data_IF_065122091099
#
_entry.id   IF_065122091099
#
_cell.length_a   1.000
_cell.length_b   1.000
_cell.length_c   1.000
_cell.angle_alpha   90.00
_cell.angle_beta   90.00
_cell.angle_gamma   90.00
#
_symmetry.space_group_name_H-M   'P 1'
#
loop_
_entity.id
_entity.type
_entity.pdbx_description
1 polymer ?
#
# COMPACT_ATOMS: atom_id res chain seq x y z
N UNK A 1 -18.14 -12.13 17.97
CA UNK A 1 -18.09 -11.22 17.19
C UNK A 1 -17.92 -11.49 15.76
N UNK A 2 -18.61 -10.36 15.21
CA UNK A 2 -18.65 -10.78 13.40
C UNK A 2 -17.73 -10.10 12.58
N UNK A 3 -17.40 -11.11 11.98
CA UNK A 3 -16.01 -11.40 11.36
C UNK A 3 -15.91 -10.65 9.77
N UNK A 4 -15.90 -9.41 10.48
CA UNK A 4 -15.51 -8.15 8.91
C UNK A 4 -14.43 -8.24 9.33
N UNK A 5 -12.74 -8.42 8.23
CA UNK A 5 -11.65 -8.23 8.98
C UNK A 5 -11.92 -6.58 8.59
N UNK A 6 -11.02 -6.23 8.86
CA UNK A 6 -10.44 -4.62 9.32
C UNK A 6 -10.01 -3.98 7.56
N UNK A 7 -9.94 -4.71 6.79
CA UNK A 7 -10.00 -5.02 5.16
C UNK A 7 -11.39 -4.37 4.68
N UNK A 8 -12.55 -4.88 5.37
CA UNK A 8 -13.95 -4.51 4.65
C UNK A 8 -14.54 -3.14 4.59
N UNK A 9 -13.70 -2.37 6.28
CA UNK A 9 -14.65 -1.29 6.09
C UNK A 9 -13.90 -0.46 4.94
N UNK A 10 -13.31 -0.98 4.29
CA UNK A 10 -12.44 0.60 3.02
C UNK A 10 -13.40 0.25 1.74
N UNK A 11 -14.43 -0.51 1.24
CA UNK A 11 -14.76 -1.07 0.12
C UNK A 11 -15.56 -0.04 -0.22
N UNK A 12 -16.78 0.48 1.44
CA UNK A 12 -17.97 0.91 0.91
C UNK A 12 -17.80 2.57 0.17
N UNK A 13 -17.20 3.05 0.31
CA UNK A 13 -16.99 4.77 -0.41
C UNK A 13 -16.48 5.30 -1.39
N UNK A 14 -16.05 4.08 -2.10
CA UNK A 14 -15.47 4.18 -3.89
C UNK A 14 -16.62 5.21 -4.48
N UNK A 15 -16.62 6.76 -5.03
CA UNK A 15 -17.02 7.54 -5.86
C UNK A 15 -16.51 6.32 -7.34
N UNK A 16 -18.00 6.71 -8.25
CA UNK A 16 -17.70 6.29 -9.57
C UNK A 16 -16.37 6.92 -10.07
N UNK A 17 -15.78 8.05 -9.87
CA UNK A 17 -14.61 8.26 -10.79
C UNK A 17 -13.45 7.54 -10.33
N UNK A 18 -13.05 7.28 -9.06
CA UNK A 18 -11.90 6.60 -8.56
C UNK A 18 -12.54 5.50 -8.97
N UNK A 19 -13.47 4.59 -9.15
CA UNK A 19 -13.46 3.43 -10.09
C UNK A 19 -13.09 3.07 -11.38
N UNK A 20 -13.92 4.80 -12.09
CA UNK A 20 -12.86 4.64 -13.03
C UNK A 20 -11.35 4.66 -13.45
N UNK A 21 -11.16 5.65 -12.58
CA UNK A 21 -9.49 6.03 -12.16
C UNK A 21 -8.53 4.70 -12.14
N UNK A 22 -9.28 3.60 -11.28
CA UNK A 22 -8.34 2.45 -10.50
C UNK A 22 -8.24 1.59 -11.72
N UNK A 23 -9.30 1.51 -13.21
CA UNK A 23 -9.21 0.98 -14.24
C UNK A 23 -8.49 1.28 -15.01
N UNK A 24 -8.50 2.63 -14.73
CA UNK A 24 -7.68 3.41 -16.17
C UNK A 24 -6.02 2.60 -15.68
N UNK A 25 -5.82 3.08 -14.43
CA UNK A 25 -4.51 3.04 -14.14
C UNK A 25 -3.53 1.45 -14.27
N UNK A 26 -4.86 0.88 -13.78
CA UNK A 26 -4.28 -0.61 -13.83
C UNK A 26 -4.18 -1.26 -15.36
N UNK A 27 -4.76 -0.19 -16.58
CA UNK A 27 -4.70 -0.64 -18.05
C UNK A 27 -3.56 -0.27 -18.31
N UNK A 28 -3.06 0.90 -17.92
CA UNK A 28 -2.33 1.98 -18.48
C UNK A 28 -0.74 1.07 -17.51
N UNK A 29 -0.58 0.62 -16.59
CA UNK A 29 0.11 0.15 -16.38
C UNK A 29 0.63 -1.46 -16.82
N UNK A 30 -0.34 -2.16 -17.93
CA UNK A 30 -0.45 -3.37 -18.28
C UNK A 30 0.43 -3.77 -19.37
N UNK A 31 1.16 -4.50 -19.54
CA UNK A 31 1.56 -5.12 -21.06
C UNK A 31 0.78 -4.89 -22.16
N UNK A 32 -0.41 -5.43 -22.85
CA UNK A 32 -1.11 -5.04 -23.71
C UNK A 32 -1.37 -3.34 -23.82
N UNK A 33 -1.09 -2.91 -22.68
CA UNK A 33 -0.79 -1.39 -23.13
C UNK A 33 0.53 -0.45 -23.84
N UNK A 34 1.45 -1.47 -23.82
CA UNK A 34 2.71 -1.02 -23.91
C UNK A 34 2.89 -1.33 -25.87
N UNK A 35 1.97 -2.76 -25.95
CA UNK A 35 2.04 -3.08 -27.58
C UNK A 35 1.17 -2.35 -28.24
N UNK A 36 0.06 -2.01 -27.43
CA UNK A 36 -0.80 -1.01 -28.02
C UNK A 36 -0.08 0.72 -28.58
N UNK A 37 0.82 0.88 -27.66
CA UNK A 37 1.19 2.13 -27.91
C UNK A 37 2.28 1.94 -29.24
N UNK A 38 3.23 0.88 -29.14
CA UNK A 38 4.45 0.57 -29.82
C UNK A 38 3.57 0.31 -31.72
N UNK A 39 2.48 -0.34 -31.43
CA UNK A 39 1.82 -0.68 -32.39
C UNK A 39 1.29 0.98 -33.22
N UNK A 40 0.08 1.65 -32.35
CA UNK A 40 -0.32 2.77 -32.85
C UNK A 40 1.06 3.69 -33.06
N UNK A 41 1.58 3.86 -32.59
CA UNK A 41 3.36 4.85 -32.80
C UNK A 41 4.04 4.56 -34.27
N UNK A 42 4.15 2.99 -34.56
CA UNK A 42 4.76 2.60 -35.48
C UNK A 42 4.13 2.55 -36.58
N UNK A 43 2.18 2.17 -36.71
CA UNK A 43 2.04 2.44 -37.54
C UNK A 43 1.87 4.32 -38.18
N UNK A 44 1.47 5.00 -37.60
CA UNK A 44 1.69 6.78 -37.50
C UNK A 44 2.44 6.36 -38.75
N UNK A 45 3.80 6.35 -37.63
CA UNK A 45 5.46 6.99 -38.10
C UNK A 45 5.86 6.27 -39.52
N UNK A 46 5.13 4.43 -39.98
CA UNK A 46 5.14 4.13 -40.90
C UNK A 46 4.25 4.42 -41.79
N UNK A 47 3.02 4.88 -41.82
CA UNK A 47 2.31 5.34 -43.13
C UNK A 47 1.89 6.98 -43.16
N UNK A 48 2.07 7.73 -43.98
CA UNK A 48 2.40 8.79 -44.06
C UNK A 48 1.06 9.34 -43.97
N UNK A 49 0.59 9.48 -42.80
CA UNK A 49 -0.84 9.78 -41.82
C UNK A 49 -0.42 11.70 -42.33
N UNK A 50 0.94 11.93 -41.82
CA UNK A 50 1.39 13.19 -41.63
C UNK A 50 2.70 13.72 -41.60
N UNK A 51 3.00 14.69 -42.55
CA UNK A 51 4.37 15.00 -43.05
C UNK A 51 5.25 15.65 -42.05
N UNK A 52 6.08 14.94 -42.08
CA UNK A 52 6.94 15.59 -41.15
C UNK A 52 7.57 17.41 -41.15
N UNK A 53 7.21 18.07 -39.90
CA UNK A 53 7.36 17.25 -38.64
C UNK A 53 6.18 16.85 -37.73
N UNK A 54 5.89 15.84 -37.51
CA UNK A 54 4.77 15.57 -36.86
C UNK A 54 3.83 16.13 -35.53
N UNK A 55 3.29 17.29 -35.85
CA UNK A 55 2.52 18.44 -34.89
C UNK A 55 1.73 18.23 -34.26
N UNK A 56 0.61 17.19 -35.36
CA UNK A 56 -0.75 16.37 -34.46
C UNK A 56 -0.43 15.68 -33.82
N UNK A 57 0.42 14.71 -34.28
CA UNK A 57 0.96 13.23 -33.06
C UNK A 57 2.07 13.78 -31.94
N UNK A 58 2.40 14.98 -32.06
CA UNK A 58 3.33 15.57 -31.02
C UNK A 58 2.18 16.11 -29.59
N UNK A 59 1.38 17.01 -30.16
CA UNK A 59 0.44 17.12 -29.77
C UNK A 59 -0.55 16.32 -28.97
N UNK A 60 -1.39 15.12 -29.34
CA UNK A 60 -1.91 14.25 -29.11
C UNK A 60 -1.23 13.26 -27.86
N UNK A 61 0.12 13.28 -27.92
CA UNK A 61 0.71 11.85 -26.84
C UNK A 61 0.96 13.47 -25.73
N UNK A 62 1.31 14.91 -26.05
CA UNK A 62 1.77 15.80 -24.85
C UNK A 62 0.30 15.75 -24.13
N UNK A 63 -0.70 15.55 -24.72
CA UNK A 63 -2.02 15.70 -23.96
C UNK A 63 -2.19 14.46 -23.24
N UNK A 64 -2.57 13.32 -23.79
CA UNK A 64 -2.40 12.11 -23.25
C UNK A 64 -1.57 11.91 -21.75
N UNK A 65 0.48 12.08 -21.92
CA UNK A 65 0.85 11.85 -20.79
C UNK A 65 0.26 12.98 -19.97
N UNK A 66 0.10 14.10 -20.17
CA UNK A 66 -0.50 15.07 -18.76
C UNK A 66 -1.65 14.15 -18.00
N UNK A 67 -2.68 13.82 -18.71
CA UNK A 67 -3.72 12.54 -18.42
C UNK A 67 -3.14 11.49 -17.78
N UNK A 68 -2.71 10.82 -18.06
CA UNK A 68 -1.97 9.19 -18.03
C UNK A 68 -1.13 9.95 -16.34
N UNK A 69 -0.29 10.86 -16.62
CA UNK A 69 0.00 11.85 -15.26
C UNK A 69 -0.69 11.88 -13.93
N UNK A 70 -1.24 12.62 -14.34
CA UNK A 70 -2.85 12.75 -13.12
C UNK A 70 -3.45 11.80 -12.67
N UNK A 71 -3.93 10.75 -13.46
CA UNK A 71 -4.36 9.13 -12.97
C UNK A 71 -3.79 8.43 -12.20
N UNK A 72 -2.04 8.19 -12.49
CA UNK A 72 -0.78 8.28 -12.06
C UNK A 72 -0.96 8.48 -10.57
N UNK A 73 -1.02 9.99 -10.64
CA UNK A 73 -0.79 10.78 -9.57
C UNK A 73 -1.82 10.17 -8.49
N UNK A 74 -3.15 10.39 -8.67
CA UNK A 74 -4.48 9.60 -8.32
C UNK A 74 -4.37 8.79 -7.30
N UNK A 75 -3.85 7.27 -8.06
CA UNK A 75 -3.66 6.37 -7.89
C UNK A 75 -2.52 6.25 -6.87
N UNK A 76 -1.57 7.32 -6.68
CA UNK A 76 -0.10 6.66 -5.82
C UNK A 76 -0.84 7.89 -4.71
N UNK A 77 -1.60 8.87 -4.48
CA UNK A 77 -2.23 9.27 -3.29
C UNK A 77 -2.93 8.56 -2.31
N UNK A 78 -4.28 7.81 -3.20
CA UNK A 78 -4.50 6.54 -2.23
C UNK A 78 -4.26 5.71 -1.75
N UNK A 79 -2.71 5.15 -2.22
CA UNK A 79 -1.86 3.64 -2.28
C UNK A 79 -1.43 4.33 -0.49
N UNK A 80 -0.85 5.65 -0.94
CA UNK A 80 -0.08 6.73 0.42
C UNK A 80 -0.89 6.87 1.24
N UNK A 81 -2.16 6.85 1.19
CA UNK A 81 -2.98 7.13 2.79
C UNK A 81 -3.58 5.91 2.76
N UNK A 82 -3.81 4.56 1.89
CA UNK A 82 -3.81 3.46 2.65
C UNK A 82 -2.50 2.87 3.03
N UNK A 83 -1.17 2.73 2.93
CA UNK A 83 -0.25 2.46 3.62
C UNK A 83 0.27 3.24 5.13
N UNK A 84 -0.30 4.62 4.92
CA UNK A 84 -0.32 5.52 6.23
C UNK A 84 -1.30 4.99 7.42
N UNK A 85 -2.32 4.20 7.06
CA UNK A 85 -3.53 3.89 7.60
C UNK A 85 -3.00 2.68 8.09
N UNK A 86 -2.06 1.80 7.36
CA UNK A 86 -1.89 0.52 7.76
C UNK A 86 -0.71 0.92 9.24
N UNK A 87 0.38 1.96 8.44
CA UNK A 87 1.49 2.12 9.43
C UNK A 87 0.91 2.27 10.98
N UNK A 88 -0.18 3.25 10.73
CA UNK A 88 -0.87 3.86 12.39
C UNK A 88 -1.30 2.61 13.02
N UNK A 89 -2.17 1.47 12.35
CA UNK A 89 -2.70 0.10 13.10
C UNK A 89 -1.30 -0.57 13.16
N UNK A 90 -0.68 -0.96 12.29
CA UNK A 90 0.46 -1.53 13.04
C UNK A 90 1.52 -0.82 14.10
N UNK A 91 1.71 0.58 14.26
CA UNK A 91 2.08 1.36 15.16
C UNK A 91 1.39 0.93 16.79
N UNK A 92 0.16 0.98 16.71
CA UNK A 92 -1.05 0.81 17.42
C UNK A 92 -0.95 -0.63 17.95
N UNK A 93 -0.60 -2.00 17.24
CA UNK A 93 -0.28 -2.75 17.83
C UNK A 93 0.71 -2.80 18.79
N UNK A 94 2.17 -2.90 17.85
CA UNK A 94 3.20 -2.60 18.57
C UNK A 94 3.49 -2.38 19.89
N UNK A 95 2.59 -1.21 20.31
CA UNK A 95 2.52 -0.33 21.44
C UNK A 95 1.46 -1.39 22.26
N UNK A 96 0.77 -1.93 22.28
CA UNK A 96 0.45 -2.94 22.77
C UNK A 96 1.15 -3.98 23.23
N UNK A 97 1.85 -4.57 21.88
CA UNK A 97 2.93 -5.95 22.19
C UNK A 97 4.03 -5.10 23.21
N UNK A 98 4.03 -4.26 23.07
CA UNK A 98 5.36 -3.93 23.90
C UNK A 98 4.99 -3.81 25.19
N UNK A 99 3.43 -3.12 25.56
CA UNK A 99 3.42 -3.22 27.18
C UNK A 99 2.74 -4.45 27.39
N UNK A 100 2.54 -5.77 26.64
CA UNK A 100 1.83 -7.21 27.07
C UNK A 100 3.59 -7.70 27.58
N UNK A 101 4.64 -7.49 26.86
CA UNK A 101 6.30 -8.03 27.19
C UNK A 101 6.67 -7.18 28.38
N UNK A 102 6.51 -5.86 28.39
CA UNK A 102 6.87 -5.23 29.89
C UNK A 102 6.16 -6.05 31.16
N UNK A 103 4.44 -5.94 30.80
CA UNK A 103 3.99 -6.99 31.74
C UNK A 103 4.02 -8.40 32.20
N UNK A 104 4.87 -9.18 30.96
CA UNK A 104 5.75 -10.41 31.17
C UNK A 104 6.83 -10.19 31.73
N UNK A 105 7.96 -9.76 31.50
CA UNK A 105 9.18 -9.26 31.75
C UNK A 105 8.64 -9.26 33.63
N UNK A 106 7.93 -8.03 34.19
CA UNK A 106 7.77 -8.04 35.72
C UNK A 106 6.74 -9.59 36.28
N UNK A 107 6.43 -10.07 35.51
CA UNK A 107 6.05 -11.01 36.15
C UNK A 107 6.72 -12.67 35.96
N UNK A 108 7.60 -12.68 34.87
CA UNK A 108 9.31 -13.15 34.94
C UNK A 108 10.14 -13.37 36.15
N UNK A 109 10.83 -11.41 36.59
CA UNK A 109 11.81 -11.14 37.75
C UNK A 109 10.58 -11.52 38.86
N UNK A 110 9.57 -11.13 39.20
CA UNK A 110 8.42 -12.05 39.92
C UNK A 110 8.47 -13.35 40.66
N UNK A 111 8.67 -14.56 39.51
CA UNK A 111 8.69 -15.32 39.66
C UNK A 111 9.99 -16.12 40.13
N UNK A 112 11.27 -15.46 39.57
CA UNK A 112 12.46 -15.88 39.74
C UNK A 112 13.11 -14.94 41.14
N UNK A 113 12.50 -14.11 41.69
CA UNK A 113 12.36 -13.60 43.36
C UNK A 113 11.83 -15.14 44.27
N UNK A 114 10.27 -14.97 43.77
CA UNK A 114 10.20 -16.06 44.75
C UNK A 114 10.09 -17.41 44.65
N UNK A 115 11.04 -18.10 43.79
CA UNK A 115 11.92 -18.96 43.21
C UNK A 115 13.19 -19.22 44.58
N UNK A 116 13.72 -17.96 44.34
CA UNK A 116 15.43 -17.26 45.11
C UNK A 116 15.01 -17.57 46.85
N UNK A 117 14.35 -17.06 46.60
CA UNK A 117 13.92 -16.93 48.25
C UNK A 117 13.22 -18.29 49.08
N UNK A 118 12.56 -19.49 48.05
CA UNK A 118 12.16 -20.72 48.67
C UNK A 118 13.37 -21.32 48.72
N UNK A 119 14.40 -21.08 47.82
CA UNK A 119 15.65 -21.83 47.83
C UNK A 119 16.83 -21.87 48.74
N UNK A 120 16.59 -20.29 49.06
CA UNK A 120 17.22 -19.83 50.35
C UNK A 120 17.01 -20.46 51.69
N UNK A 121 15.86 -20.64 51.66
CA UNK A 121 14.77 -20.78 52.82
C UNK A 121 14.87 -22.32 53.18
N UNK A 122 14.61 -23.38 52.46
CA UNK A 122 15.22 -24.94 51.97
C UNK A 122 16.95 -25.14 52.66
N UNK A 123 17.54 -23.91 52.07
CA UNK A 123 18.97 -24.03 52.60
C UNK A 123 19.13 -23.92 54.27
N UNK A 124 19.06 -22.97 54.29
CA UNK A 124 18.59 -22.19 56.01
C UNK A 124 17.99 -23.09 57.25
N UNK A 125 17.25 -24.11 56.68
CA UNK A 125 16.63 -25.07 57.22
C UNK A 125 17.40 -26.44 57.69
N UNK A 126 18.32 -26.78 56.47
CA UNK A 126 19.62 -27.59 57.00
C UNK A 126 20.65 -27.29 57.79
#
# INVERSE_FOLDING_TARGET
MNGKSWHDWYVEERSAGERIADRITNFVGSWPFIYLHIVWFGVWLLLPVEPFPFGLLTAVVSLEAILLSTFIMMSQNRQAERDRRQAKADYETNLAAKVEIEDLQQRLVRIENDKLDRIVKILAEK
#
